data_IF_659317333231
#
_entry.id   IF_659317333231
#
_cell.length_a   1.000
_cell.length_b   1.000
_cell.length_c   1.000
_cell.angle_alpha   90.00
_cell.angle_beta   90.00
_cell.angle_gamma   90.00
#
_symmetry.space_group_name_H-M   'P 1'
#
loop_
_entity.id
_entity.type
_entity.pdbx_description
1 polymer ?
#
# COMPACT_ATOMS: atom_id res chain seq x y z
N UNK A 1 -11.11 -11.51 -6.89
CA UNK A 1 -11.04 -10.42 -7.82
C UNK A 1 -10.49 -9.05 -7.53
N UNK A 2 -9.52 -8.44 -7.88
CA UNK A 2 -9.32 -7.39 -7.08
C UNK A 2 -9.59 -6.14 -8.28
N UNK A 3 -10.84 -5.20 -7.70
CA UNK A 3 -11.03 -3.97 -8.82
C UNK A 3 -11.38 -2.75 -7.76
N UNK A 4 -11.01 -1.46 -8.08
CA UNK A 4 -11.55 -0.07 -7.22
C UNK A 4 -12.84 0.01 -6.77
N UNK A 5 -12.64 0.26 -5.79
CA UNK A 5 -14.77 0.62 -4.76
C UNK A 5 -15.46 1.55 -6.37
N UNK A 6 -15.02 1.48 -7.83
CA UNK A 6 -15.67 2.53 -8.19
C UNK A 6 -17.53 1.58 -8.45
N UNK A 7 -18.45 2.75 -7.80
CA UNK A 7 -19.83 2.14 -8.19
C UNK A 7 -20.02 1.26 -9.43
N UNK A 8 -19.33 1.29 -10.55
CA UNK A 8 -19.66 0.46 -11.77
C UNK A 8 -19.03 -0.81 -11.24
N UNK A 9 -17.99 -1.13 -10.69
CA UNK A 9 -17.06 -2.10 -10.16
C UNK A 9 -18.10 -3.10 -9.05
N UNK A 10 -18.63 -2.42 -8.36
CA UNK A 10 -19.46 -2.57 -7.05
C UNK A 10 -20.87 -3.29 -7.52
N UNK A 11 -21.58 -2.68 -8.84
CA UNK A 11 -22.88 -2.70 -9.82
C UNK A 11 -22.18 -4.55 -10.48
N UNK A 12 -21.44 -4.34 -10.76
CA UNK A 12 -20.44 -5.56 -12.09
C UNK A 12 -21.03 -6.97 -10.99
N UNK A 13 -20.10 -6.74 -9.91
CA UNK A 13 -19.85 -7.77 -8.61
C UNK A 13 -21.37 -8.06 -8.29
N UNK A 14 -21.97 -7.58 -7.89
CA UNK A 14 -23.72 -7.68 -7.75
C UNK A 14 -24.26 -8.58 -8.65
N UNK A 15 -24.20 -7.70 -9.91
CA UNK A 15 -24.86 -8.53 -11.16
C UNK A 15 -24.07 -10.08 -11.33
N UNK A 16 -23.11 -10.18 -11.41
CA UNK A 16 -22.25 -11.10 -11.46
C UNK A 16 -22.71 -12.25 -10.86
N UNK A 17 -22.96 -12.18 -9.15
CA UNK A 17 -23.24 -13.19 -8.08
C UNK A 17 -24.89 -13.74 -8.45
N UNK A 18 -25.35 -12.85 -9.16
CA UNK A 18 -27.08 -13.73 -9.65
C UNK A 18 -26.80 -13.82 -10.56
N UNK A 19 -26.14 -14.06 -11.61
CA UNK A 19 -26.30 -14.69 -13.11
C UNK A 19 -25.07 -16.02 -12.65
N UNK A 20 -24.42 -15.76 -11.47
CA UNK A 20 -23.40 -17.01 -11.67
C UNK A 20 -23.43 -17.69 -10.32
N UNK A 21 -24.00 -19.13 -10.02
CA UNK A 21 -24.37 -19.63 -8.79
C UNK A 21 -22.71 -19.78 -8.03
N UNK A 22 -22.08 -20.20 -8.79
CA UNK A 22 -20.76 -20.41 -8.43
C UNK A 22 -19.75 -19.40 -7.92
N UNK A 23 -20.27 -17.77 -8.27
CA UNK A 23 -19.41 -16.47 -7.97
C UNK A 23 -19.28 -16.19 -6.57
N UNK A 24 -18.09 -16.42 -5.75
CA UNK A 24 -18.59 -16.27 -4.67
C UNK A 24 -19.04 -14.57 -4.09
N UNK A 25 -18.89 -13.92 -5.45
CA UNK A 25 -19.43 -12.10 -5.47
C UNK A 25 -18.79 -11.53 -3.99
N UNK A 26 -19.13 -11.11 -3.22
CA UNK A 26 -18.62 -9.58 -2.44
C UNK A 26 -17.58 -10.47 -1.49
N UNK A 27 -17.74 -12.19 -0.81
CA UNK A 27 -16.98 -12.52 -0.08
C UNK A 27 -15.71 -12.86 -0.87
N UNK A 28 -15.42 -12.48 -2.04
CA UNK A 28 -14.17 -12.59 -2.89
C UNK A 28 -13.62 -11.56 -3.44
N UNK A 29 -14.69 -10.26 -3.64
CA UNK A 29 -13.95 -9.02 -3.91
C UNK A 29 -13.29 -8.73 -2.75
N UNK A 30 -11.65 -8.53 -3.53
CA UNK A 30 -10.60 -7.78 -2.70
C UNK A 30 -10.48 -6.25 -3.57
N UNK A 31 -10.16 -4.94 -2.76
CA UNK A 31 -10.05 -4.17 -2.88
C UNK A 31 -8.77 -3.85 -3.77
N UNK A 32 -8.37 -3.05 -4.86
CA UNK A 32 -7.25 -2.68 -4.88
C UNK A 32 -6.45 -1.80 -3.98
N UNK A 33 -5.35 -2.26 -3.59
CA UNK A 33 -5.05 -1.49 -2.77
C UNK A 33 -3.98 0.08 -2.79
N UNK A 34 -3.42 -0.49 -4.25
CA UNK A 34 -3.61 1.39 -4.46
C UNK A 34 -4.50 1.82 -4.64
N UNK A 35 -5.94 1.70 -4.47
CA UNK A 35 -6.92 2.19 -4.60
C UNK A 35 -7.45 2.47 -3.54
N UNK A 36 -6.77 1.68 -2.32
CA UNK A 36 -7.09 2.46 -0.57
C UNK A 36 -5.89 3.60 -0.36
N UNK A 37 -4.39 3.12 -1.07
CA UNK A 37 -3.46 4.03 -0.66
C UNK A 37 -3.82 5.35 -1.23
N UNK A 38 -4.39 5.52 -2.20
CA UNK A 38 -4.43 6.75 -3.06
C UNK A 38 -5.47 8.02 -2.06
N UNK A 39 -6.45 7.73 -1.96
CA UNK A 39 -7.58 8.53 -1.02
C UNK A 39 -6.65 8.83 0.92
N UNK A 40 -5.69 7.86 1.01
CA UNK A 40 -5.39 8.03 2.40
C UNK A 40 -4.27 9.32 1.89
N UNK A 41 -3.22 8.58 1.25
CA UNK A 41 -2.21 9.64 0.92
C UNK A 41 -2.97 11.36 0.48
N UNK A 42 -3.73 11.35 -0.46
CA UNK A 42 -4.90 12.39 -0.77
C UNK A 42 -5.30 13.28 0.58
N UNK A 43 -5.69 12.53 1.49
CA UNK A 43 -6.21 13.04 2.70
C UNK A 43 -5.22 13.79 3.73
N UNK A 44 -3.93 12.94 3.44
CA UNK A 44 -2.53 13.23 4.58
C UNK A 44 -2.24 14.68 3.46
N UNK A 45 -1.65 14.73 2.91
CA UNK A 45 -0.96 15.38 1.77
C UNK A 45 -2.26 16.87 1.97
N UNK A 46 -3.78 16.78 1.70
CA UNK A 46 -4.45 17.96 2.26
C UNK A 46 -4.11 19.45 2.45
N UNK A 47 -3.68 18.88 3.84
CA UNK A 47 -3.46 20.13 4.27
C UNK A 47 -1.67 21.16 3.78
N UNK A 48 -0.96 20.10 3.07
CA UNK A 48 0.02 20.84 2.32
C UNK A 48 -0.31 20.68 1.13
N UNK A 49 -1.31 20.83 0.68
CA UNK A 49 -1.75 21.39 -0.68
C UNK A 49 -1.99 23.14 -0.92
N UNK A 50 -1.32 23.55 -1.89
CA UNK A 50 -1.00 24.94 -1.81
C UNK A 50 -3.10 25.38 -1.95
N UNK A 51 -3.30 26.35 -1.22
CA UNK A 51 -4.84 26.63 -1.41
C UNK A 51 -4.90 27.15 -2.72
N UNK A 52 -6.25 26.48 -3.07
CA UNK A 52 -6.34 27.05 -4.71
C UNK A 52 -6.73 28.59 -4.48
N UNK A 53 -5.99 29.51 -5.00
CA UNK A 53 -6.36 30.65 -5.16
C UNK A 53 -7.60 30.75 -5.90
N UNK A 54 -8.69 31.68 -5.26
CA UNK A 54 -9.61 31.99 -6.18
C UNK A 54 -9.42 33.08 -7.08
N UNK A 55 -10.16 33.02 -8.44
CA UNK A 55 -9.61 33.41 -9.64
C UNK A 55 -8.92 34.64 -9.66
N UNK A 56 -8.94 35.44 -9.09
CA UNK A 56 -8.66 36.39 -8.52
C UNK A 56 -7.49 37.17 -8.02
N UNK A 57 -7.13 35.82 -7.31
CA UNK A 57 -6.01 36.04 -6.72
C UNK A 57 -4.77 35.69 -6.93
N UNK A 58 -4.76 35.09 -8.29
CA UNK A 58 -3.31 34.17 -8.76
C UNK A 58 -2.13 35.17 -9.21
N UNK A 59 -1.16 35.20 -7.83
CA UNK A 59 0.00 35.34 -8.12
C UNK A 59 0.21 34.90 -9.08
N UNK A 60 1.19 34.88 -10.21
CA UNK A 60 1.47 34.29 -11.43
C UNK A 60 3.12 33.52 -10.54
N UNK A 61 3.07 32.23 -10.35
CA UNK A 61 4.45 31.60 -10.49
C UNK A 61 5.01 31.70 -11.65
N UNK A 62 6.48 32.48 -11.19
CA UNK A 62 7.70 32.81 -12.51
C UNK A 62 7.91 31.34 -12.88
N UNK A 63 8.36 31.72 -14.30
CA UNK A 63 8.95 30.53 -14.78
C UNK A 63 10.27 30.03 -14.04
N UNK A 64 10.32 30.86 -13.22
CA UNK A 64 11.96 30.65 -12.07
C UNK A 64 11.35 29.94 -11.17
N UNK A 65 10.42 29.93 -10.28
CA UNK A 65 9.90 29.88 -9.04
C UNK A 65 9.17 27.86 -9.60
N UNK A 66 8.89 27.34 -10.88
CA UNK A 66 9.08 26.59 -11.45
C UNK A 66 10.29 25.79 -11.74
N UNK A 67 11.40 26.46 -12.24
CA UNK A 67 12.44 25.61 -12.36
C UNK A 67 13.12 25.38 -10.89
N UNK A 68 13.45 26.45 -10.04
CA UNK A 68 13.70 25.63 -8.42
C UNK A 68 13.06 24.99 -7.61
N UNK A 69 11.58 24.68 -7.94
CA UNK A 69 10.89 23.22 -7.45
C UNK A 69 11.19 22.18 -8.05
N UNK A 70 11.18 22.10 -9.68
CA UNK A 70 11.76 21.41 -10.71
C UNK A 70 13.00 20.59 -9.85
N UNK A 71 14.16 21.64 -10.12
CA UNK A 71 15.73 21.30 -9.46
C UNK A 71 15.65 20.70 -8.10
N UNK A 72 14.94 20.90 -6.80
CA UNK A 72 14.94 20.44 -5.59
C UNK A 72 14.09 19.06 -5.84
N UNK A 73 13.22 18.97 -6.60
CA UNK A 73 12.69 17.70 -6.55
C UNK A 73 13.71 16.07 -7.45
N UNK A 74 14.40 17.13 -8.40
CA UNK A 74 15.31 15.97 -9.25
C UNK A 74 16.56 15.61 -8.44
N UNK A 75 16.65 16.94 -7.19
CA UNK A 75 17.95 16.07 -6.27
C UNK A 75 17.33 15.10 -5.20
N UNK A 76 15.93 15.19 -4.70
CA UNK A 76 15.38 14.43 -3.90
C UNK A 76 15.71 13.13 -4.73
N UNK A 77 14.82 12.96 -5.94
CA UNK A 77 15.23 11.65 -6.37
C UNK A 77 16.51 11.35 -6.72
N UNK A 78 17.39 11.88 -6.89
CA UNK A 78 18.98 11.59 -7.29
C UNK A 78 19.03 10.84 -5.37
N UNK A 79 19.27 11.71 -4.57
CA UNK A 79 19.49 11.38 -3.38
C UNK A 79 19.43 9.76 -2.82
N UNK A 80 17.32 9.42 -3.51
CA UNK A 80 16.15 8.42 -3.31
C UNK A 80 17.05 7.38 -4.29
N UNK A 81 17.71 7.55 -5.59
CA UNK A 81 18.40 6.38 -6.20
C UNK A 81 19.78 6.18 -5.41
N UNK A 82 20.82 7.07 -4.91
CA UNK A 82 21.87 6.88 -4.61
C UNK A 82 21.99 6.07 -3.05
N UNK A 83 20.59 6.56 -2.55
CA UNK A 83 20.45 5.77 -1.11
C UNK A 83 19.62 4.79 -0.94
N UNK A 84 18.82 4.63 -1.81
CA UNK A 84 17.74 3.38 -1.36
C UNK A 84 17.93 2.21 -1.45
N UNK A 85 19.03 1.87 -2.00
CA UNK A 85 19.30 0.55 -1.82
C UNK A 85 19.91 0.13 0.05
N UNK A 86 20.09 1.44 0.82
CA UNK A 86 20.20 1.36 2.04
C UNK A 86 18.65 0.88 2.82
N UNK A 87 17.90 0.14 2.23
CA UNK A 87 17.15 -0.61 3.15
C UNK A 87 17.63 -2.05 2.90
N UNK A 88 18.95 -1.89 4.32
CA UNK A 88 19.29 -3.16 4.99
C UNK A 88 17.97 -3.49 5.56
N UNK A 89 17.43 -4.42 5.21
CA UNK A 89 16.65 -5.09 6.38
C UNK A 89 17.14 -5.48 7.85
N UNK A 90 16.65 -4.37 8.40
CA UNK A 90 17.39 -4.07 9.74
C UNK A 90 16.20 -5.11 10.72
N UNK A 91 16.87 -6.34 10.14
CA UNK A 91 16.20 -7.60 10.43
C UNK A 91 17.14 -7.94 12.28
N UNK A 92 18.08 -6.79 12.78
CA UNK A 92 18.42 -6.89 14.21
C UNK A 92 17.57 -6.66 14.98
N UNK A 93 16.33 -6.86 14.96
CA UNK A 93 14.71 -6.18 15.56
C UNK A 93 14.14 -7.61 15.73
N UNK A 94 14.12 -8.53 14.99
CA UNK A 94 13.68 -9.90 14.79
C UNK A 94 14.09 -10.67 15.59
N UNK A 95 13.52 -10.80 16.41
CA UNK A 95 13.95 -12.14 17.00
C UNK A 95 13.75 -13.52 16.67
N UNK A 96 14.57 -14.56 16.43
CA UNK A 96 14.28 -15.53 15.34
C UNK A 96 13.69 -16.24 16.73
N UNK A 97 12.47 -16.22 16.57
CA UNK A 97 11.60 -17.15 17.77
C UNK A 97 11.78 -18.28 17.80
N UNK A 98 12.38 -19.36 16.73
CA UNK A 98 12.73 -20.40 16.32
C UNK A 98 13.65 -20.70 17.45
N UNK A 99 15.08 -20.06 17.41
CA UNK A 99 16.50 -19.56 17.66
C UNK A 99 16.25 -19.83 19.30
N UNK A 100 15.09 -19.16 19.71
CA UNK A 100 15.38 -18.78 21.36
C UNK A 100 14.59 -19.41 21.78
N UNK A 101 13.30 -20.78 21.23
CA UNK A 101 12.52 -21.93 21.77
C UNK A 101 13.26 -22.76 22.34
N UNK A 102 13.37 -23.13 23.77
CA UNK A 102 13.49 -24.18 24.19
C UNK A 102 13.23 -25.56 23.47
N UNK A 103 14.48 -26.37 23.72
CA UNK A 103 14.00 -27.99 23.25
C UNK A 103 12.70 -28.27 23.23
N UNK A 104 12.53 -28.39 24.26
CA UNK A 104 10.82 -29.21 24.67
C UNK A 104 10.17 -28.19 23.39
N UNK A 105 9.93 -27.35 23.83
CA UNK A 105 9.14 -25.96 22.85
C UNK A 105 9.10 -26.53 21.39
N UNK A 106 10.25 -26.50 20.99
CA UNK A 106 10.62 -27.34 19.62
C UNK A 106 10.18 -28.57 19.19
N UNK A 107 10.27 -29.41 19.95
CA UNK A 107 9.41 -30.50 19.89
C UNK A 107 8.51 -30.87 19.70
N UNK A 108 7.75 -30.03 20.45
CA UNK A 108 6.11 -29.72 20.37
C UNK A 108 5.37 -29.03 18.98
N UNK A 109 6.27 -28.31 18.81
CA UNK A 109 6.20 -27.19 17.50
C UNK A 109 5.97 -28.53 16.04
N UNK A 110 7.03 -29.17 15.96
CA UNK A 110 7.66 -29.83 14.74
C UNK A 110 6.61 -31.29 14.86
N UNK A 111 6.21 -31.90 16.40
CA UNK A 111 5.17 -32.84 16.57
C UNK A 111 4.07 -32.07 15.92
N UNK A 112 3.46 -30.93 16.46
CA UNK A 112 2.64 -30.44 15.18
C UNK A 112 2.07 -29.78 13.97
N UNK A 113 3.24 -29.84 13.68
CA UNK A 113 3.68 -29.59 11.96
C UNK A 113 3.20 -31.01 11.63
N UNK A 114 3.83 -32.30 11.84
CA UNK A 114 3.40 -33.51 11.63
C UNK A 114 1.81 -33.61 11.77
N UNK A 115 1.14 -33.47 12.61
CA UNK A 115 -0.06 -33.53 12.92
C UNK A 115 -1.26 -32.79 11.83
N UNK A 116 -0.73 -31.60 11.35
CA UNK A 116 -1.35 -30.67 10.01
C UNK A 116 -1.13 -31.25 8.64
N UNK A 117 -0.20 -32.18 8.76
CA UNK A 117 0.13 -32.61 7.15
C UNK A 117 -1.31 -33.26 6.41
N UNK A 118 -2.34 -34.02 7.14
CA UNK A 118 -3.06 -34.53 6.84
C UNK A 118 -5.03 -34.16 7.01
N UNK A 119 -4.89 -32.80 7.61
CA UNK A 119 -6.21 -32.22 6.89
C UNK A 119 -6.41 -30.90 6.37
#
# INVERSE_FOLDING_TARGET
>A
MTCDNASANTKMITKLSKILPSFLGEECHVQCFAHTVNPAAKGDLRPFEPKKRKDNDKEVLTNNDLEELQEELQAEFRDLEENGAQATNDDEGFVDVLNEMMALERDEWEAGKSRSAWL
#
